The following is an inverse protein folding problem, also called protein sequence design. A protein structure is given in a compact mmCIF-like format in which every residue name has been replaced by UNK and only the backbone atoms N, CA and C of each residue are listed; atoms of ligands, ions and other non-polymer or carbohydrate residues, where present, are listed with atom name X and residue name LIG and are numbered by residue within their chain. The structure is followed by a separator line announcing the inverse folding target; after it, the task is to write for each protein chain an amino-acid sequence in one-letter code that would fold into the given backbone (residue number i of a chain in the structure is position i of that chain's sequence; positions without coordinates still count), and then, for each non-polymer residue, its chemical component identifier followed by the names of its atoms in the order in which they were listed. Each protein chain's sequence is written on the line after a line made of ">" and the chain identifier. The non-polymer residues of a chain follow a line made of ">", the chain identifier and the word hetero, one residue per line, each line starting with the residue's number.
data_IF_660714580865
#
_entry.id   IF_660714580865
#
_cell.length_a   1.000
_cell.length_b   1.000
_cell.length_c   1.000
_cell.angle_alpha   90.00
_cell.angle_beta   90.00
_cell.angle_gamma   90.00
#
_symmetry.space_group_name_H-M   'P 1'
#
loop_
_entity.id
_entity.type
_entity.pdbx_description
1 polymer ?
#
# COMPACT_ATOMS: atom_id res chain seq x y z
N UNK A 1 8.71 -9.30 -35.59
CA UNK A 1 7.59 -9.42 -34.67
C UNK A 1 7.23 -8.44 -34.18
N UNK A 2 7.87 -7.22 -33.53
CA UNK A 2 7.03 -6.14 -32.81
C UNK A 2 6.15 -4.89 -33.69
N UNK A 3 6.58 -4.80 -34.97
CA UNK A 3 5.97 -4.24 -35.86
C UNK A 3 4.37 -5.42 -35.75
N UNK A 4 4.53 -6.31 -36.05
CA UNK A 4 3.30 -7.36 -36.44
C UNK A 4 2.09 -6.95 -35.02
N UNK A 5 3.00 -6.94 -34.14
CA UNK A 5 2.04 -6.40 -32.64
C UNK A 5 1.56 -5.64 -32.62
N UNK A 6 2.47 -4.27 -32.96
CA UNK A 6 1.88 -3.16 -32.95
C UNK A 6 0.80 -2.61 -33.78
N UNK A 7 0.97 -3.75 -34.98
CA UNK A 7 -0.23 -3.45 -36.17
C UNK A 7 -1.44 -4.23 -35.71
N UNK A 8 -1.45 -5.01 -35.07
CA UNK A 8 -2.53 -5.40 -34.44
C UNK A 8 -3.06 -5.12 -33.06
N UNK A 9 -2.41 -4.14 -31.99
CA UNK A 9 -2.69 -3.67 -31.20
C UNK A 9 -4.01 -2.11 -31.54
N UNK A 10 -3.23 -1.81 -32.57
CA UNK A 10 -3.68 -0.91 -33.73
C UNK A 10 -5.44 -1.28 -33.99
N UNK A 11 -5.18 -1.90 -34.81
CA UNK A 11 -6.39 -2.53 -35.55
C UNK A 11 -7.47 -2.88 -34.04
N UNK A 12 -6.77 -3.25 -32.88
CA UNK A 12 -7.73 -4.35 -32.40
C UNK A 12 -8.47 -2.66 -31.30
N UNK A 13 -7.49 -1.74 -31.22
CA UNK A 13 -8.46 -0.36 -30.41
C UNK A 13 -9.12 0.12 -31.26
N UNK A 14 -8.65 -0.02 -32.82
CA UNK A 14 -9.68 0.74 -33.73
C UNK A 14 -10.90 0.04 -34.14
N UNK A 15 -11.57 -1.44 -33.26
CA UNK A 15 -12.33 -2.07 -33.47
C UNK A 15 -13.28 -2.54 -32.25
N UNK A 16 -12.29 -2.61 -30.89
CA UNK A 16 -13.19 -2.96 -30.29
C UNK A 16 -12.30 -2.46 -28.87
N UNK A 17 -12.35 -0.72 -28.82
CA UNK A 17 -11.36 -0.27 -27.64
C UNK A 17 -11.84 -0.94 -25.89
N UNK A 18 -13.15 -1.02 -25.87
CA UNK A 18 -13.77 -0.97 -24.67
C UNK A 18 -12.76 -2.67 -24.00
N UNK A 19 -12.61 -3.33 -25.09
CA UNK A 19 -11.98 -4.88 -24.66
C UNK A 19 -10.52 -4.15 -24.12
N UNK A 20 -9.89 -3.54 -25.25
CA UNK A 20 -8.34 -3.20 -24.87
C UNK A 20 -8.00 -2.28 -23.89
N UNK A 21 -9.07 -1.28 -23.74
CA UNK A 21 -9.54 -0.59 -22.14
C UNK A 21 -9.15 -1.20 -21.25
N UNK A 22 -10.20 -2.66 -21.52
CA UNK A 22 -10.41 -3.20 -20.07
C UNK A 22 -9.21 -4.14 -19.67
N UNK A 23 -9.21 -4.94 -20.97
CA UNK A 23 -7.33 -5.35 -20.63
C UNK A 23 -6.01 -4.36 -20.19
N UNK A 24 -6.00 -3.44 -20.32
CA UNK A 24 -4.66 -2.44 -20.12
C UNK A 24 -5.21 -2.15 -18.68
N UNK A 25 -6.74 -1.34 -18.44
CA UNK A 25 -6.55 -1.32 -17.10
C UNK A 25 -6.24 -2.55 -15.63
N UNK A 26 -7.19 -4.02 -16.46
CA UNK A 26 -6.92 -4.88 -15.28
C UNK A 26 -5.16 -4.88 -15.51
N UNK A 27 -5.09 -5.08 -16.54
CA UNK A 27 -3.41 -5.61 -16.53
C UNK A 27 -2.50 -4.53 -15.55
N UNK A 28 -2.60 -3.30 -15.86
CA UNK A 28 -2.13 -2.24 -14.19
C UNK A 28 -2.48 -2.41 -13.14
N UNK A 29 -3.87 -2.77 -12.97
CA UNK A 29 -4.35 -2.76 -11.77
C UNK A 29 -3.62 -4.02 -10.85
N UNK A 30 -3.34 -5.16 -11.34
CA UNK A 30 -2.44 -5.93 -11.07
C UNK A 30 -0.68 -5.48 -10.63
N UNK A 31 -0.25 -5.28 -11.99
CA UNK A 31 0.82 -4.75 -11.82
C UNK A 31 1.26 -3.76 -10.60
N UNK A 32 0.88 -2.34 -10.92
CA UNK A 32 1.25 -1.24 -10.01
C UNK A 32 1.23 -1.57 -8.82
N UNK A 33 0.45 -2.06 -8.28
CA UNK A 33 0.79 -2.47 -6.77
C UNK A 33 1.71 -3.07 -6.30
N UNK A 34 2.61 -3.39 -7.08
CA UNK A 34 3.32 -4.72 -6.50
C UNK A 34 5.00 -3.95 -6.72
N UNK A 35 4.62 -2.85 -7.82
CA UNK A 35 5.58 -1.78 -8.21
C UNK A 35 6.02 -0.34 -7.06
N UNK A 36 4.45 0.32 -6.93
CA UNK A 36 4.45 1.08 -6.14
C UNK A 36 4.57 1.31 -4.81
N UNK A 37 6.15 2.02 -4.57
CA UNK A 37 6.81 2.23 -3.28
C UNK A 37 5.30 2.33 -2.65
N UNK A 38 4.31 2.97 -2.47
CA UNK A 38 3.25 3.78 -1.52
C UNK A 38 2.11 2.57 -1.01
N UNK A 39 2.34 1.69 -1.62
CA UNK A 39 1.62 0.56 -1.05
C UNK A 39 1.63 -0.04 -0.05
N UNK A 40 2.81 0.14 0.76
CA UNK A 40 3.56 -0.09 2.12
C UNK A 40 2.88 1.17 3.01
N UNK A 41 2.57 2.26 2.50
CA UNK A 41 1.93 3.04 3.32
C UNK A 41 0.35 3.28 3.77
N UNK A 42 -0.53 2.19 2.82
CA UNK A 42 -1.68 1.98 2.56
C UNK A 42 -1.95 0.81 4.23
N UNK A 43 -0.94 -0.19 3.81
CA UNK A 43 -1.06 -0.87 5.40
C UNK A 43 -0.37 -0.95 6.38
N UNK A 44 0.39 0.13 6.51
CA UNK A 44 1.07 1.18 7.78
C UNK A 44 -0.34 1.91 8.89
N UNK A 45 -1.02 2.52 7.55
CA UNK A 45 -2.39 3.35 7.97
C UNK A 45 -3.71 2.60 8.69
N UNK A 46 -3.39 1.30 8.18
CA UNK A 46 -4.74 0.55 8.61
C UNK A 46 -4.11 -0.07 9.79
N UNK A 47 -2.89 -0.27 10.08
CA UNK A 47 -2.16 -0.95 11.43
C UNK A 47 -2.20 -0.04 12.30
N UNK A 48 -2.32 1.37 12.22
CA UNK A 48 -1.83 2.24 12.96
C UNK A 48 -3.12 2.68 13.41
N UNK A 49 -4.11 2.51 12.71
CA UNK A 49 -5.69 3.15 13.23
C UNK A 49 -6.26 1.86 14.37
N UNK A 50 -6.68 2.23 15.95
CA UNK A 50 -6.78 1.68 16.39
C UNK A 50 -8.39 1.78 16.71
N UNK A 51 -8.73 0.63 16.08
CA UNK A 51 -10.37 0.13 16.44
C UNK A 51 -10.73 -0.34 17.77
N UNK A 52 -9.70 -1.15 18.03
CA UNK A 52 -10.06 -1.69 19.32
C UNK A 52 -8.87 -0.79 20.81
N UNK A 53 -9.67 -0.69 21.91
CA UNK A 53 -8.96 -0.18 22.92
C UNK A 53 -7.33 -0.80 23.23
N UNK A 54 -5.99 -0.13 23.14
CA UNK A 54 -4.84 -0.84 23.70
C UNK A 54 -4.77 -0.99 25.03
N UNK A 55 -5.00 -2.41 25.62
CA UNK A 55 -4.88 -2.79 26.92
C UNK A 55 -3.11 -3.11 27.23
N UNK A 56 -2.64 -2.42 27.74
CA UNK A 56 -1.39 -2.19 28.85
C UNK A 56 -0.94 -3.60 29.36
N UNK A 57 0.15 -3.76 29.12
CA UNK A 57 0.75 -4.92 29.93
C UNK A 57 1.53 -4.93 30.88
N UNK A 58 1.54 -6.00 31.59
CA UNK A 58 1.79 -5.58 33.47
C UNK A 58 3.45 -5.81 33.06
N UNK A 59 3.81 -4.99 33.23
CA UNK A 59 5.65 -4.60 33.66
C UNK A 59 6.06 -5.84 34.59
N UNK A 60 7.11 -6.37 33.93
CA UNK A 60 7.85 -7.21 34.79
C UNK A 60 9.07 -6.97 35.46
N UNK A 61 9.74 -5.68 35.20
CA UNK A 61 11.00 -4.66 35.65
C UNK A 61 11.73 -4.89 34.35
N UNK A 62 11.50 -5.77 33.12
CA UNK A 62 12.25 -5.82 31.94
C UNK A 62 12.06 -5.04 30.56
N UNK A 63 11.32 -4.56 30.49
CA UNK A 63 10.35 -4.36 29.20
C UNK A 63 10.73 -3.07 28.25
N UNK A 64 12.60 -2.78 27.82
CA UNK A 64 12.98 -1.53 27.56
C UNK A 64 12.06 -0.81 26.24
N UNK A 65 11.43 -1.66 25.95
CA UNK A 65 10.59 -1.10 24.28
C UNK A 65 9.57 -1.21 24.70
N UNK A 66 8.56 -1.11 26.00
CA UNK A 66 7.25 -0.58 26.24
C UNK A 66 6.93 0.84 26.89
N UNK A 67 6.67 1.55 26.13
CA UNK A 67 6.82 2.64 26.89
C UNK A 67 5.91 2.71 28.01
N UNK A 68 6.14 3.68 28.99
CA UNK A 68 5.09 3.90 30.43
C UNK A 68 4.09 4.96 30.05
N UNK A 69 4.13 5.93 29.26
CA UNK A 69 3.27 6.87 29.34
C UNK A 69 2.97 7.36 27.75
N UNK A 70 2.13 7.49 26.74
CA UNK A 70 1.73 7.80 25.72
C UNK A 70 2.61 8.62 24.82
N UNK A 71 3.49 9.57 25.66
CA UNK A 71 4.56 10.26 24.65
C UNK A 71 5.98 9.67 25.20
N UNK A 72 6.05 8.75 25.91
CA UNK A 72 7.45 8.59 25.74
C UNK A 72 8.37 7.83 24.32
N UNK A 73 9.39 8.22 24.38
CA UNK A 73 9.70 8.34 22.81
C UNK A 73 9.91 6.59 22.31
N UNK A 74 9.58 5.80 23.33
CA UNK A 74 9.89 4.17 23.03
C UNK A 74 8.94 3.79 21.66
N UNK A 75 7.68 4.29 22.17
CA UNK A 75 6.16 3.86 21.15
C UNK A 75 6.27 4.08 19.72
N UNK A 76 6.52 2.95 18.91
CA UNK A 76 5.58 4.01 17.58
C UNK A 76 5.26 5.29 17.27
N UNK A 77 6.09 5.92 16.65
CA UNK A 77 5.47 7.30 16.42
C UNK A 77 4.80 7.43 14.73
N UNK A 78 3.93 8.48 14.75
CA UNK A 78 3.05 8.46 13.41
C UNK A 78 3.54 9.86 12.83
N UNK A 79 4.80 10.21 12.66
CA UNK A 79 5.25 11.13 12.24
C UNK A 79 5.54 11.05 10.74
N UNK A 80 5.70 9.79 10.23
CA UNK A 80 5.89 9.70 9.00
C UNK A 80 4.47 9.92 7.79
N UNK A 81 3.47 10.01 9.01
CA UNK A 81 2.11 10.06 8.16
C UNK A 81 2.07 11.10 8.66
N UNK A 82 2.19 12.04 9.41
CA UNK A 82 1.85 13.64 9.25
C UNK A 82 2.72 14.43 8.25
N UNK A 83 3.77 13.47 7.67
CA UNK A 83 4.84 14.18 6.82
C UNK A 83 4.38 13.67 5.18
N UNK A 84 3.43 12.71 4.87
CA UNK A 84 2.83 12.03 3.60
C UNK A 84 1.95 13.50 2.97
#
# INVERSE_FOLDING_TARGET
>A
MAARIAAFLKSTWAKEPVLVASFTIGALAIIVPTLSPSTKYAVMINRSTPYNYPVPVRDDGNMPDVPSHPQDPQGPSLDWLKKL
#
